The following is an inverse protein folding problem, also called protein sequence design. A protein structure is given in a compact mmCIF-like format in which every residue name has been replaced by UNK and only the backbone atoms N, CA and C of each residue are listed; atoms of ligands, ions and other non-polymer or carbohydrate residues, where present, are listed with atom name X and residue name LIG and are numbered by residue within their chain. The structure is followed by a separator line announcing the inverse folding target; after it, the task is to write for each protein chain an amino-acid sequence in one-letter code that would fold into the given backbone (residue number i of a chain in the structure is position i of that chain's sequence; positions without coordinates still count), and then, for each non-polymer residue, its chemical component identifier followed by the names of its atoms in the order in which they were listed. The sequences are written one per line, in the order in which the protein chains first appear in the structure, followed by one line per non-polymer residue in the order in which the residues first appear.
data_IF_586144854342
#
_entry.id   IF_586144854342
#
_cell.length_a   1.000
_cell.length_b   1.000
_cell.length_c   1.000
_cell.angle_alpha   90.00
_cell.angle_beta   90.00
_cell.angle_gamma   90.00
#
_symmetry.space_group_name_H-M   'P 1'
#
loop_
_entity.id
_entity.type
_entity.pdbx_description
1 polymer ?
#
# COMPACT_ATOMS: atom_id res chain seq x y z
N UNK A 1 50.21 -20.68 -93.29
CA UNK A 1 48.99 -20.64 -93.57
C UNK A 1 48.11 -20.24 -92.87
N UNK A 2 46.80 -19.63 -93.52
CA UNK A 2 46.15 -17.95 -93.22
C UNK A 2 44.85 -18.57 -92.11
N UNK A 3 43.97 -18.05 -91.73
CA UNK A 3 43.70 -17.24 -89.85
C UNK A 3 42.51 -17.73 -89.62
N UNK A 4 42.38 -16.93 -88.49
CA UNK A 4 40.76 -16.94 -87.80
C UNK A 4 39.96 -17.90 -87.07
N UNK A 5 39.03 -17.20 -85.87
CA UNK A 5 38.95 -16.66 -84.81
C UNK A 5 37.64 -17.48 -84.05
N UNK A 6 37.64 -16.68 -82.65
CA UNK A 6 36.40 -16.44 -82.22
C UNK A 6 37.00 -16.07 -80.60
N UNK A 7 36.87 -15.31 -80.55
CA UNK A 7 35.54 -14.22 -79.52
C UNK A 7 35.94 -14.43 -77.68
N UNK A 8 35.95 -13.39 -77.09
CA UNK A 8 35.39 -13.14 -75.61
C UNK A 8 34.72 -13.07 -75.04
N UNK A 9 35.25 -13.97 -74.05
CA UNK A 9 33.72 -14.82 -73.13
C UNK A 9 34.24 -13.63 -71.77
N UNK A 10 33.03 -12.51 -72.07
CA UNK A 10 33.02 -12.00 -70.51
C UNK A 10 32.48 -12.85 -69.66
N UNK A 11 33.37 -12.52 -68.44
CA UNK A 11 33.05 -13.11 -67.14
C UNK A 11 32.30 -12.35 -66.26
N UNK A 12 30.94 -12.16 -66.33
CA UNK A 12 30.33 -11.08 -65.63
C UNK A 12 30.72 -11.96 -63.94
N UNK A 13 30.66 -10.28 -63.73
CA UNK A 13 31.24 -9.94 -61.86
C UNK A 13 29.86 -9.69 -61.16
N UNK A 14 29.04 -11.20 -60.52
CA UNK A 14 27.93 -10.88 -60.04
C UNK A 14 28.70 -10.40 -59.17
N UNK A 15 28.47 -9.22 -58.70
CA UNK A 15 28.28 -8.79 -57.15
C UNK A 15 26.89 -8.27 -56.87
N UNK A 16 27.12 -9.73 -55.97
CA UNK A 16 25.99 -9.93 -54.88
C UNK A 16 25.82 -9.04 -53.76
N UNK A 17 25.07 -8.24 -53.62
CA UNK A 17 25.18 -6.86 -52.99
C UNK A 17 23.60 -7.85 -52.30
N UNK A 18 24.15 -8.40 -51.09
CA UNK A 18 23.00 -8.88 -49.71
C UNK A 18 23.33 -7.77 -48.65
N UNK A 19 22.82 -6.65 -49.47
CA UNK A 19 21.39 -5.55 -48.49
C UNK A 19 20.80 -7.04 -47.46
N UNK A 20 21.74 -7.29 -46.44
CA UNK A 20 20.75 -8.17 -45.20
C UNK A 20 20.17 -6.66 -45.10
N UNK A 21 18.82 -6.04 -45.46
CA UNK A 21 17.95 -5.35 -44.33
C UNK A 21 17.67 -5.78 -43.29
N UNK A 22 18.85 -5.86 -41.72
CA UNK A 22 18.42 -6.16 -40.49
C UNK A 22 17.41 -5.23 -40.17
N UNK A 23 15.87 -5.44 -40.41
CA UNK A 23 15.21 -4.66 -40.16
C UNK A 23 14.85 -5.38 -38.25
N UNK A 24 15.85 -4.86 -37.65
CA UNK A 24 15.92 -4.64 -36.28
C UNK A 24 14.43 -4.05 -35.99
N UNK A 25 13.25 -4.51 -35.81
CA UNK A 25 12.05 -4.09 -35.39
C UNK A 25 12.14 -3.66 -33.94
N UNK A 26 12.42 -2.42 -33.77
CA UNK A 26 12.79 -1.71 -32.29
C UNK A 26 11.47 -2.15 -31.66
N UNK A 27 11.68 -2.78 -30.90
CA UNK A 27 9.79 -3.32 -29.90
C UNK A 27 9.42 -2.16 -29.53
N UNK A 28 7.90 -2.70 -29.83
CA UNK A 28 6.78 -1.29 -29.51
C UNK A 28 7.60 -1.38 -27.83
N UNK A 29 8.19 -0.27 -27.52
CA UNK A 29 8.40 0.26 -25.58
C UNK A 29 8.02 1.64 -25.57
N UNK A 30 7.23 1.54 -24.23
CA UNK A 30 7.16 2.51 -23.30
C UNK A 30 8.44 3.30 -22.89
N UNK A 31 9.06 4.55 -23.19
CA UNK A 31 9.27 5.34 -21.69
C UNK A 31 8.91 5.87 -20.73
N UNK A 32 9.28 5.55 -19.50
CA UNK A 32 8.40 6.28 -18.09
C UNK A 32 9.55 7.08 -17.76
N UNK A 33 9.87 7.79 -17.68
CA UNK A 33 10.08 8.96 -16.43
C UNK A 33 9.26 9.24 -15.33
N UNK A 34 9.98 9.20 -14.30
CA UNK A 34 9.61 9.66 -12.81
C UNK A 34 10.38 10.56 -12.36
N UNK A 35 9.68 11.87 -11.55
CA UNK A 35 10.71 12.72 -11.21
C UNK A 35 9.88 13.44 -9.66
N UNK A 36 10.76 14.19 -9.03
CA UNK A 36 10.18 14.66 -7.88
C UNK A 36 10.87 15.77 -7.30
N UNK A 37 10.41 16.32 -6.40
CA UNK A 37 11.46 17.46 -6.05
C UNK A 37 11.91 17.58 -4.91
N UNK A 38 11.81 16.71 -3.86
CA UNK A 38 12.01 16.28 -2.59
C UNK A 38 13.63 15.96 -2.19
N UNK A 39 14.74 16.66 -1.45
CA UNK A 39 15.76 15.88 -1.17
C UNK A 39 16.24 14.59 -0.45
N UNK A 40 15.28 14.65 0.03
CA UNK A 40 15.24 13.51 1.05
C UNK A 40 15.01 12.07 0.11
N UNK A 41 15.58 11.14 1.07
CA UNK A 41 14.78 9.68 -0.04
C UNK A 41 13.66 9.04 0.01
N UNK A 42 13.17 8.07 -0.96
CA UNK A 42 12.00 7.90 -1.43
C UNK A 42 12.75 5.89 -1.70
N UNK A 43 12.33 5.09 -0.38
CA UNK A 43 12.53 4.24 -0.26
C UNK A 43 11.06 3.75 -0.40
N UNK A 44 11.07 2.77 -1.49
CA UNK A 44 10.15 1.88 -2.28
C UNK A 44 8.89 2.78 -2.93
N UNK A 45 9.49 3.70 -3.31
CA UNK A 45 8.23 4.93 -4.23
C UNK A 45 7.68 4.01 -5.02
N UNK A 46 6.25 3.51 -4.98
CA UNK A 46 5.21 2.81 -5.77
C UNK A 46 4.95 3.89 -6.60
N UNK A 47 5.42 3.63 -8.17
CA UNK A 47 5.20 4.01 -9.48
C UNK A 47 3.85 3.84 -9.85
N UNK A 48 3.15 4.42 -10.02
CA UNK A 48 1.83 4.39 -10.35
C UNK A 48 1.51 4.88 -11.69
N UNK A 49 0.65 4.04 -12.70
CA UNK A 49 0.20 4.38 -14.08
C UNK A 49 -1.07 4.05 -14.47
N UNK A 50 -1.90 4.67 -14.85
CA UNK A 50 -2.91 3.91 -15.52
C UNK A 50 -3.39 3.08 -16.41
N UNK A 51 -3.19 1.79 -15.98
CA UNK A 51 -3.39 0.82 -17.17
C UNK A 51 -4.38 1.36 -18.56
N UNK A 52 -5.12 1.92 -18.66
CA UNK A 52 -5.48 2.46 -19.78
C UNK A 52 -4.48 3.72 -20.81
N UNK A 53 -3.64 4.49 -19.66
CA UNK A 53 -2.51 5.47 -20.44
C UNK A 53 -1.55 4.09 -21.09
N UNK A 54 -0.93 3.07 -20.39
CA UNK A 54 -0.35 1.66 -20.94
C UNK A 54 -0.80 1.51 -22.27
N UNK A 55 -1.76 0.91 -22.34
CA UNK A 55 -2.43 0.69 -23.26
C UNK A 55 -2.29 1.32 -24.87
N UNK A 56 -2.95 2.79 -23.77
CA UNK A 56 -2.93 3.83 -25.30
C UNK A 56 -1.89 4.16 -25.64
N UNK A 57 -0.77 3.81 -24.82
CA UNK A 57 0.97 4.11 -25.52
C UNK A 57 1.67 2.37 -26.08
N UNK A 58 0.97 1.59 -25.76
CA UNK A 58 1.31 0.10 -26.11
C UNK A 58 0.38 -0.29 -26.70
N UNK A 59 -0.32 -0.30 -27.48
CA UNK A 59 -1.80 -0.60 -27.87
C UNK A 59 -1.23 -2.50 -28.39
N UNK A 60 -2.72 -3.10 -27.19
CA UNK A 60 -2.51 -4.69 -27.82
C UNK A 60 -1.80 -5.31 -26.27
N UNK A 61 -0.88 -4.05 -25.32
CA UNK A 61 -0.27 -4.55 -23.94
C UNK A 61 -1.58 -5.63 -23.33
N UNK A 62 -0.70 -7.35 -23.12
CA UNK A 62 -1.36 -7.99 -22.32
C UNK A 62 -0.65 -8.13 -20.91
N UNK A 63 -1.15 -7.74 -19.94
CA UNK A 63 -0.83 -7.76 -18.15
C UNK A 63 0.46 -9.02 -18.09
N UNK A 64 0.18 -10.47 -18.37
CA UNK A 64 1.30 -10.90 -18.13
C UNK A 64 1.92 -11.25 -19.56
N UNK A 65 1.76 -10.56 -20.61
CA UNK A 65 3.35 -10.55 -21.30
C UNK A 65 3.93 -8.79 -21.39
N UNK A 66 4.07 -8.62 -20.34
CA UNK A 66 4.86 -7.22 -20.41
C UNK A 66 6.06 -7.53 -19.17
N UNK A 67 7.36 -6.82 -19.44
CA UNK A 67 8.41 -7.05 -18.74
C UNK A 67 8.51 -5.20 -18.32
N UNK A 68 8.79 -4.50 -17.00
CA UNK A 68 8.82 -3.93 -16.97
C UNK A 68 10.61 -3.31 -16.58
N UNK A 69 11.71 -2.46 -17.30
CA UNK A 69 12.86 -2.63 -16.83
C UNK A 69 13.31 -0.99 -16.66
N UNK A 70 13.92 -1.43 -15.23
CA UNK A 70 14.75 0.18 -15.43
C UNK A 70 15.89 0.73 -16.41
N UNK A 71 16.62 1.48 -16.06
CA UNK A 71 17.89 2.26 -17.31
C UNK A 71 18.70 1.09 -17.33
N UNK A 72 19.25 0.10 -16.27
CA UNK A 72 20.09 -0.86 -16.73
C UNK A 72 19.41 -1.75 -17.55
N UNK A 73 18.39 -2.19 -17.64
CA UNK A 73 17.75 -3.26 -18.77
C UNK A 73 17.11 -4.54 -17.43
N UNK A 74 17.27 -3.55 -16.15
CA UNK A 74 17.14 -5.06 -15.06
C UNK A 74 15.67 -5.36 -15.32
N UNK A 75 15.06 -6.54 -15.20
CA UNK A 75 13.31 -6.46 -14.75
C UNK A 75 12.94 -6.42 -13.76
N UNK A 76 12.63 -5.20 -13.27
CA UNK A 76 11.56 -5.12 -11.79
C UNK A 76 10.25 -6.24 -11.92
N UNK A 77 9.63 -6.27 -10.32
CA UNK A 77 8.45 -7.23 -10.32
C UNK A 77 7.27 -6.20 -10.57
N UNK A 78 6.27 -6.05 -10.95
CA UNK A 78 5.67 -5.51 -11.18
C UNK A 78 4.01 -6.02 -11.30
N UNK A 79 2.97 -4.86 -10.94
CA UNK A 79 1.60 -5.62 -10.45
C UNK A 79 0.57 -4.84 -11.80
N UNK A 80 -0.21 -5.49 -12.03
CA UNK A 80 -1.56 -4.16 -12.90
C UNK A 80 -2.67 -5.09 -12.13
N UNK A 81 -3.12 -3.83 -11.10
CA UNK A 81 -4.23 -4.01 -10.57
C UNK A 81 -5.66 -4.09 -10.74
N UNK A 82 -6.69 -5.09 -10.31
CA UNK A 82 -8.02 -4.77 -10.59
C UNK A 82 -8.70 -4.32 -9.32
N UNK A 83 -8.93 -2.80 -9.93
CA UNK A 83 -9.24 -1.91 -8.27
C UNK A 83 -11.00 -1.91 -8.84
N UNK A 84 -11.52 -2.63 -9.83
CA UNK A 84 -12.95 -2.30 -10.27
C UNK A 84 -13.11 -3.60 -11.22
N UNK A 85 -13.55 -4.53 -10.16
CA UNK A 85 -13.41 -6.09 -10.42
C UNK A 85 -14.70 -6.37 -11.14
N UNK A 86 -16.00 -5.07 -11.39
CA UNK A 86 -17.13 -5.47 -11.85
C UNK A 86 -17.27 -5.04 -13.39
N UNK A 87 -15.91 -4.03 -13.74
CA UNK A 87 -15.73 -3.77 -15.17
C UNK A 87 -15.60 -4.42 -15.66
N UNK A 88 -16.02 -3.86 -17.34
CA UNK A 88 -15.62 -5.20 -18.81
C UNK A 88 -14.62 -4.33 -19.38
N UNK A 89 -13.96 -5.24 -20.36
CA UNK A 89 -13.04 -4.14 -21.39
C UNK A 89 -12.80 -4.95 -22.44
N UNK A 90 -14.36 -5.32 -23.54
CA UNK A 90 -14.39 -5.90 -24.27
C UNK A 90 -13.51 -5.81 -25.73
N UNK A 91 -13.14 -4.15 -25.92
CA UNK A 91 -12.30 -3.69 -26.81
C UNK A 91 -10.68 -3.55 -26.28
N UNK A 92 -10.18 -4.37 -25.37
CA UNK A 92 -8.96 -4.72 -24.78
C UNK A 92 -8.21 -3.25 -24.28
N UNK A 93 -8.62 -2.25 -24.25
CA UNK A 93 -8.18 -0.54 -23.81
C UNK A 93 -8.18 -0.65 -22.55
N UNK A 94 -7.76 -1.55 -21.72
CA UNK A 94 -7.36 -0.63 -20.49
C UNK A 94 -7.68 -0.56 -19.70
N UNK A 95 -9.31 -0.27 -19.88
CA UNK A 95 -10.49 0.36 -19.38
C UNK A 95 -10.92 -0.70 -17.67
N UNK A 96 -10.79 -2.05 -17.81
CA UNK A 96 -11.38 -2.72 -17.03
C UNK A 96 -10.53 -2.73 -15.85
N UNK A 97 -9.01 -2.33 -15.67
CA UNK A 97 -8.15 -2.75 -14.78
C UNK A 97 -7.57 -1.11 -14.34
N UNK A 98 -6.84 -1.24 -13.07
CA UNK A 98 -6.75 -0.36 -12.26
C UNK A 98 -5.20 0.55 -12.93
N UNK A 99 -3.97 -0.03 -12.26
CA UNK A 99 -3.07 0.42 -12.19
C UNK A 99 -1.63 -0.47 -12.84
N UNK A 100 -0.59 -0.06 -13.65
CA UNK A 100 0.25 -0.57 -13.56
C UNK A 100 1.29 0.04 -12.65
N UNK A 101 2.03 -0.72 -11.71
CA UNK A 101 2.76 -0.78 -10.49
C UNK A 101 4.00 -1.28 -10.52
N UNK A 102 4.76 -0.23 -10.08
CA UNK A 102 6.24 -1.41 -9.45
C UNK A 102 6.79 -0.03 -8.82
N UNK A 103 8.27 -0.48 -8.42
CA UNK A 103 8.61 0.08 -8.06
C UNK A 103 10.37 0.58 -7.73
N UNK A 104 10.75 2.45 -7.46
CA UNK A 104 12.24 2.55 -7.52
C UNK A 104 11.81 2.97 -6.00
N UNK A 105 13.77 2.93 -5.42
CA UNK A 105 14.11 3.99 -4.43
C UNK A 105 15.17 4.49 -4.69
N UNK A 106 14.89 5.71 -4.38
CA UNK A 106 15.16 7.29 -5.06
C UNK A 106 16.06 7.43 -3.85
N UNK A 107 17.52 7.64 -3.93
CA UNK A 107 18.79 7.76 -3.08
C UNK A 107 18.57 9.67 -2.23
N UNK A 108 18.92 9.72 -1.38
CA UNK A 108 18.70 11.31 -1.38
C UNK A 108 19.30 12.27 -2.48
N UNK A 109 18.72 13.38 -2.50
CA UNK A 109 19.35 14.06 -3.91
C UNK A 109 18.97 13.71 -5.08
N UNK A 110 18.57 12.22 -5.79
CA UNK A 110 18.35 11.86 -6.77
C UNK A 110 16.60 11.96 -6.97
N UNK A 111 16.40 12.95 -8.53
CA UNK A 111 15.56 13.39 -8.67
C UNK A 111 14.32 13.38 -9.99
N UNK A 112 15.24 12.23 -10.21
CA UNK A 112 14.58 11.39 -11.54
C UNK A 112 15.32 9.86 -12.15
N UNK A 113 14.16 8.97 -12.19
CA UNK A 113 14.31 7.70 -12.54
C UNK A 113 13.64 7.32 -14.00
N UNK A 114 14.63 6.68 -15.14
CA UNK A 114 13.44 6.39 -15.91
C UNK A 114 13.71 4.67 -16.11
N UNK A 115 12.65 4.48 -17.12
CA UNK A 115 11.97 2.86 -16.99
C UNK A 115 11.52 2.91 -18.55
N UNK A 116 11.14 1.44 -18.65
CA UNK A 116 10.63 0.92 -19.92
C UNK A 116 9.25 0.14 -19.64
N UNK A 117 8.40 0.03 -20.25
CA UNK A 117 7.43 -0.97 -20.18
C UNK A 117 7.65 -1.62 -21.95
N UNK A 118 7.60 -3.08 -21.59
CA UNK A 118 7.69 -3.49 -23.20
C UNK A 118 7.42 -4.63 -23.08
N UNK A 119 6.65 -5.10 -24.76
CA UNK A 119 5.88 -6.48 -24.43
C UNK A 119 6.67 -7.55 -25.03
N UNK A 120 6.64 -8.53 -24.67
CA UNK A 120 7.31 -9.80 -24.12
C UNK A 120 6.79 -11.02 -25.18
N UNK A 121 6.89 -11.54 -25.45
CA UNK A 121 6.81 -13.08 -26.48
C UNK A 121 6.19 -14.13 -25.21
N UNK A 122 6.97 -14.28 -24.46
CA UNK A 122 7.01 -15.35 -23.27
C UNK A 122 5.77 -14.41 -22.14
N UNK A 123 5.61 -15.21 -21.38
CA UNK A 123 4.86 -14.98 -20.22
C UNK A 123 5.92 -14.41 -18.76
N UNK A 124 5.47 -12.97 -18.52
CA UNK A 124 6.38 -12.59 -16.97
C UNK A 124 6.50 -13.58 -16.37
N UNK A 125 7.43 -13.44 -15.49
CA UNK A 125 7.97 -14.44 -14.57
C UNK A 125 7.00 -13.73 -12.82
N UNK A 126 6.39 -15.10 -12.24
CA UNK A 126 6.02 -15.10 -11.18
C UNK A 126 7.10 -14.03 -10.15
N UNK A 127 6.30 -13.01 -9.47
CA UNK A 127 6.80 -12.16 -8.53
C UNK A 127 6.81 -12.61 -7.11
N UNK A 128 7.51 -12.60 -6.19
CA UNK A 128 7.27 -12.88 -4.75
C UNK A 128 5.74 -11.92 -3.86
N UNK A 129 4.93 -12.67 -3.12
CA UNK A 129 3.44 -11.62 -2.75
C UNK A 129 4.35 -11.00 -1.67
N UNK A 130 4.25 -9.42 -2.01
CA UNK A 130 4.97 -8.73 -0.40
C UNK A 130 3.76 -7.79 -0.07
N UNK A 131 2.33 -7.93 -0.46
CA UNK A 131 1.20 -7.11 0.13
C UNK A 131 0.19 -8.54 0.05
N UNK A 132 -0.49 -8.32 1.14
CA UNK A 132 -1.76 -9.35 1.33
C UNK A 132 -2.85 -8.47 2.38
N UNK A 133 -4.34 -9.16 1.49
CA UNK A 133 -5.20 -8.55 2.50
C UNK A 133 -6.06 -10.01 2.42
N UNK A 134 -6.83 -10.21 3.51
CA UNK A 134 -7.91 -11.59 3.64
C UNK A 134 -8.96 -11.59 4.93
N UNK A 135 -10.23 -11.81 4.32
CA UNK A 135 -11.03 -11.64 5.40
C UNK A 135 -10.64 -13.41 6.13
N UNK A 136 -10.83 -13.42 7.45
CA UNK A 136 -10.22 -14.15 8.53
C UNK A 136 -11.44 -15.13 9.42
N UNK A 137 -12.21 -15.66 8.80
CA UNK A 137 -13.41 -16.42 9.69
C UNK A 137 -13.05 -17.48 10.74
N UNK A 138 -12.11 -17.78 10.53
CA UNK A 138 -11.45 -19.17 11.63
C UNK A 138 -11.05 -17.93 13.00
N UNK A 139 -11.54 -16.59 12.71
CA UNK A 139 -10.81 -15.87 13.95
C UNK A 139 -12.57 -14.77 13.98
N UNK A 140 -13.12 -15.61 14.18
CA UNK A 140 -14.07 -14.72 14.67
C UNK A 140 -14.19 -13.17 13.51
N UNK A 141 -14.36 -13.61 12.63
CA UNK A 141 -14.74 -12.55 11.48
C UNK A 141 -13.18 -11.50 11.22
N UNK A 142 -12.09 -11.76 11.80
CA UNK A 142 -11.35 -10.84 11.53
C UNK A 142 -11.13 -10.43 10.45
N UNK A 143 -10.34 -9.23 9.94
CA UNK A 143 -9.67 -8.72 8.68
C UNK A 143 -8.27 -8.67 9.15
N UNK A 144 -7.67 -8.66 8.12
CA UNK A 144 -5.89 -9.18 8.37
C UNK A 144 -5.28 -8.36 7.01
N UNK A 145 -4.23 -8.08 6.77
CA UNK A 145 -3.14 -7.59 6.19
C UNK A 145 -1.79 -6.83 6.51
N UNK A 146 -1.40 -7.17 5.69
CA UNK A 146 0.40 -7.37 5.61
C UNK A 146 1.08 -6.41 4.37
N UNK A 147 2.14 -6.13 4.80
CA UNK A 147 3.45 -5.90 3.96
C UNK A 147 4.68 -6.49 4.43
N UNK A 148 5.55 -6.73 3.44
CA UNK A 148 6.87 -7.06 4.00
C UNK A 148 7.62 -6.20 5.81
N UNK A 149 6.92 -5.12 5.71
CA UNK A 149 7.51 -4.55 7.06
C UNK A 149 6.57 -4.65 8.25
N UNK A 150 5.14 -4.83 7.97
CA UNK A 150 4.03 -4.82 9.27
C UNK A 150 3.04 -5.66 8.72
N UNK A 151 2.61 -6.02 9.69
CA UNK A 151 0.76 -6.72 9.61
C UNK A 151 0.00 -6.03 10.27
N UNK A 152 -1.30 -5.97 10.60
CA UNK A 152 -2.32 -5.90 10.95
C UNK A 152 -3.49 -6.45 11.09
N UNK A 153 -4.56 -6.36 12.11
CA UNK A 153 -5.98 -6.74 11.97
C UNK A 153 -6.47 -5.50 12.32
N UNK A 154 -8.20 -5.68 12.27
CA UNK A 154 -9.61 -5.30 12.46
C UNK A 154 -10.40 -6.48 13.12
N UNK A 155 -11.20 -6.19 14.09
CA UNK A 155 -11.84 -7.11 14.28
C UNK A 155 -13.62 -7.16 13.73
N UNK A 156 -13.73 -8.45 13.72
CA UNK A 156 -15.01 -8.92 13.12
C UNK A 156 -16.86 -9.01 13.55
N UNK A 157 -17.73 -8.67 12.45
CA UNK A 157 -18.49 -9.08 12.81
C UNK A 157 -18.85 -10.31 14.75
N UNK A 158 -18.55 -11.23 14.33
CA UNK A 158 -18.60 -12.54 15.01
C UNK A 158 -17.86 -12.20 16.14
N UNK A 159 -17.27 -11.37 16.51
CA UNK A 159 -16.23 -10.88 17.65
C UNK A 159 -17.27 -10.01 18.79
N UNK A 160 -17.74 -9.40 17.96
CA UNK A 160 -18.84 -8.39 18.42
C UNK A 160 -20.02 -8.87 19.14
N UNK A 161 -20.35 -9.91 18.46
CA UNK A 161 -21.75 -10.84 18.72
C UNK A 161 -21.55 -11.50 20.44
N UNK A 162 -22.57 -11.67 21.17
CA UNK A 162 -22.92 -11.96 22.19
C UNK A 162 -22.11 -12.95 22.48
N UNK A 163 -21.22 -13.45 23.42
CA UNK A 163 -21.44 -14.94 24.28
C UNK A 163 -22.50 -16.02 23.82
N UNK A 164 -22.55 -16.84 22.92
CA UNK A 164 -23.79 -17.78 23.59
C UNK A 164 -24.00 -18.23 25.40
N UNK A 165 -24.64 -18.58 25.31
CA UNK A 165 -24.58 -19.45 26.93
C UNK A 165 -24.23 -20.43 27.22
N UNK A 166 -23.17 -20.51 28.24
CA UNK A 166 -22.29 -21.86 28.77
C UNK A 166 -21.30 -21.68 27.76
N UNK A 167 -20.84 -20.73 26.89
CA UNK A 167 -19.86 -20.40 26.69
C UNK A 167 -18.78 -19.07 26.95
N UNK A 168 -17.16 -19.34 26.97
CA UNK A 168 -15.92 -17.99 26.95
C UNK A 168 -15.59 -17.49 26.33
N UNK A 169 -16.72 -17.51 24.66
CA UNK A 169 -15.82 -16.49 23.69
C UNK A 169 -15.47 -15.02 24.30
N UNK A 170 -14.53 -14.54 23.83
CA UNK A 170 -14.24 -13.28 23.53
C UNK A 170 -15.33 -12.56 23.36
N UNK A 171 -15.39 -11.73 23.56
CA UNK A 171 -16.27 -10.10 22.93
C UNK A 171 -15.39 -8.91 23.22
N UNK A 172 -15.37 -8.13 21.57
CA UNK A 172 -14.73 -7.10 21.55
C UNK A 172 -15.46 -6.54 20.57
N UNK A 173 -15.87 -5.18 20.80
CA UNK A 173 -16.66 -4.02 20.08
C UNK A 173 -15.85 -3.00 19.93
N UNK A 174 -15.59 -2.80 18.78
CA UNK A 174 -14.28 -1.69 18.24
C UNK A 174 -14.61 -1.76 17.41
N UNK A 175 -13.92 0.05 16.52
CA UNK A 175 -13.08 0.17 15.38
C UNK A 175 -11.79 0.46 15.27
N UNK A 176 -10.32 -0.28 16.04
CA UNK A 176 -9.48 0.37 16.49
C UNK A 176 -8.84 -0.81 15.56
N UNK A 177 -7.81 -0.39 15.08
CA UNK A 177 -6.83 -1.16 14.13
C UNK A 177 -5.47 -2.03 15.03
N UNK A 178 -5.49 -2.72 15.00
CA UNK A 178 -4.19 -3.67 15.68
C UNK A 178 -3.42 -3.62 15.01
N UNK A 179 -1.40 -4.39 15.34
CA UNK A 179 -0.61 -3.87 14.62
C UNK A 179 0.22 -5.35 15.20
N UNK A 180 0.77 -5.89 14.29
CA UNK A 180 1.51 -7.16 14.15
C UNK A 180 2.65 -6.92 13.89
N UNK A 181 4.06 -7.08 14.95
CA UNK A 181 5.26 -6.60 14.26
C UNK A 181 5.75 -7.93 14.01
N UNK A 182 6.81 -7.67 12.82
CA UNK A 182 7.54 -8.81 11.75
C UNK A 182 8.61 -8.48 11.96
N UNK A 183 9.26 -9.93 12.08
CA UNK A 183 10.63 -9.64 11.78
C UNK A 183 11.04 -10.56 10.23
N UNK A 184 10.28 -10.72 9.82
CA UNK A 184 10.93 -11.14 8.00
C UNK A 184 9.78 -10.38 6.96
N UNK A 185 10.67 -10.73 5.82
CA UNK A 185 9.90 -9.71 5.20
C UNK A 185 9.36 -10.52 3.61
N UNK A 186 8.43 -11.75 4.75
CA UNK A 186 7.52 -12.48 3.49
C UNK A 186 5.80 -12.45 4.13
N UNK A 187 4.95 -12.97 3.23
CA UNK A 187 3.74 -12.53 4.64
C UNK A 187 3.61 -13.74 5.74
N UNK A 188 3.03 -13.65 6.79
CA UNK A 188 2.78 -14.31 8.14
C UNK A 188 1.63 -14.68 8.73
N UNK A 189 0.26 -13.85 7.94
CA UNK A 189 -1.16 -13.90 8.49
C UNK A 189 -1.69 -15.22 7.95
N UNK A 190 -1.41 -15.85 7.22
CA UNK A 190 -2.26 -17.00 7.04
C UNK A 190 -1.22 -18.03 8.14
N UNK A 191 0.03 -18.11 8.09
CA UNK A 191 0.98 -19.09 9.29
C UNK A 191 0.30 -18.57 10.71
N UNK A 192 0.49 -17.41 11.08
CA UNK A 192 0.06 -17.25 12.35
C UNK A 192 -1.29 -17.50 12.94
N UNK A 193 -2.27 -17.33 11.92
CA UNK A 193 -3.73 -17.38 12.65
C UNK A 193 -3.58 -19.17 12.51
N UNK A 194 -3.23 -19.76 11.45
CA UNK A 194 -2.77 -21.27 11.54
C UNK A 194 -2.35 -21.40 12.72
N UNK A 195 -1.30 -21.47 13.48
CA UNK A 195 -0.50 -21.39 14.55
C UNK A 195 -1.62 -21.38 15.91
N UNK A 196 -2.82 -20.18 15.85
CA UNK A 196 -3.69 -20.28 16.75
C UNK A 196 -2.99 -18.73 17.82
N UNK A 197 -4.19 -18.15 18.28
CA UNK A 197 -3.81 -16.88 18.87
C UNK A 197 -3.10 -17.29 20.21
N UNK A 198 -1.77 -17.82 21.23
CA UNK A 198 -1.53 -18.55 21.73
C UNK A 198 -0.01 -17.99 21.26
N UNK A 199 0.11 -18.49 20.30
CA UNK A 199 1.28 -18.96 19.75
C UNK A 199 1.47 -17.22 18.97
N UNK A 200 1.14 -16.56 18.54
CA UNK A 200 1.21 -15.03 17.86
C UNK A 200 1.45 -14.06 18.77
N UNK A 201 1.01 -14.30 19.88
CA UNK A 201 1.58 -13.56 21.07
C UNK A 201 2.92 -13.66 21.74
N UNK A 202 4.10 -14.50 20.50
CA UNK A 202 5.31 -15.09 21.26
C UNK A 202 6.19 -14.79 20.14
N UNK A 203 7.47 -14.30 20.43
CA UNK A 203 8.82 -13.68 19.13
C UNK A 203 9.21 -15.23 18.98
N UNK A 204 8.39 -16.07 18.22
CA UNK A 204 9.23 -17.36 17.88
C UNK A 204 10.63 -17.06 16.28
N UNK A 205 10.68 -15.69 16.16
CA UNK A 205 11.68 -15.68 14.83
C UNK A 205 10.75 -15.32 13.86
N UNK A 206 9.88 -14.95 13.96
CA UNK A 206 8.86 -13.83 12.71
C UNK A 206 8.49 -12.98 13.01
N UNK A 207 8.65 -12.73 14.37
CA UNK A 207 7.82 -11.58 15.61
C UNK A 207 6.63 -11.99 16.33
N UNK A 208 5.79 -11.05 16.57
CA UNK A 208 4.87 -11.08 17.07
C UNK A 208 3.49 -10.15 17.49
N UNK A 209 2.60 -10.19 17.92
CA UNK A 209 1.57 -9.61 18.09
C UNK A 209 1.62 -9.18 19.56
N UNK A 210 2.26 -7.81 19.73
CA UNK A 210 2.34 -7.35 20.85
C UNK A 210 1.24 -5.81 21.29
N UNK A 211 0.48 -5.55 20.54
CA UNK A 211 -0.31 -4.34 20.92
C UNK A 211 -1.74 -4.78 20.97
N UNK A 212 -2.22 -3.99 22.24
CA UNK A 212 -3.42 -3.82 22.77
C UNK A 212 -4.28 -2.92 22.17
N UNK A 213 -5.06 -3.38 21.59
CA UNK A 213 -6.45 -2.31 20.68
C UNK A 213 -7.51 -1.95 22.04
N UNK A 214 -7.78 -2.91 22.72
CA UNK A 214 -9.29 -2.47 23.56
C UNK A 214 -10.28 -2.08 22.80
N UNK A 215 -11.32 -1.02 23.74
CA UNK A 215 -11.72 0.04 22.96
C UNK A 215 -11.31 1.10 22.44
N UNK A 216 -10.23 1.17 22.68
CA UNK A 216 -9.14 2.63 21.54
C UNK A 216 -9.71 2.91 19.93
N UNK A 217 -8.99 3.41 19.70
CA UNK A 217 -8.63 3.58 17.98
C UNK A 217 -7.23 2.67 17.97
N UNK A 218 -6.91 2.26 18.35
CA UNK A 218 -5.55 1.33 17.75
C UNK A 218 -4.81 2.30 17.83
N UNK A 219 -3.97 1.50 16.39
CA UNK A 219 -2.62 2.29 15.68
C UNK A 219 -3.84 3.12 14.71
N UNK A 220 -4.81 3.87 14.56
CA UNK A 220 -5.49 4.60 13.55
C UNK A 220 -6.56 4.31 12.87
N UNK A 221 -8.04 3.98 13.87
CA UNK A 221 -9.19 4.24 14.27
C UNK A 221 -9.55 5.33 13.95
N UNK A 222 -11.09 5.63 13.97
CA UNK A 222 -11.30 6.99 13.87
C UNK A 222 -12.66 6.73 14.60
N UNK A 223 -13.25 8.34 14.56
CA UNK A 223 -14.34 8.67 15.37
C UNK A 223 -14.82 10.11 15.50
N UNK A 224 -16.22 10.53 15.25
CA UNK A 224 -16.47 12.02 15.50
C UNK A 224 -16.22 12.24 16.50
N UNK A 225 -16.17 13.41 16.55
CA UNK A 225 -15.11 14.59 17.99
C UNK A 225 -16.28 15.69 18.01
N UNK A 226 -17.10 15.75 18.93
CA UNK A 226 -17.95 17.06 18.72
C UNK A 226 -17.33 18.14 19.98
N UNK A 227 -15.95 18.23 20.52
CA UNK A 227 -15.44 19.35 21.52
C UNK A 227 -15.16 18.96 22.59
N UNK A 228 -15.97 17.49 22.95
CA UNK A 228 -15.86 17.21 24.25
C UNK A 228 -15.55 15.17 24.00
N UNK A 229 -16.27 14.74 23.47
CA UNK A 229 -16.40 13.24 23.16
C UNK A 229 -15.88 12.57 21.70
N UNK A 230 -15.74 11.90 21.64
CA UNK A 230 -15.34 10.85 20.73
C UNK A 230 -16.66 9.74 20.54
N UNK A 231 -17.39 9.78 19.30
CA UNK A 231 -18.29 8.94 18.51
C UNK A 231 -17.58 7.89 17.95
N UNK A 232 -17.86 6.30 18.19
CA UNK A 232 -16.95 5.48 17.28
C UNK A 232 -18.05 4.32 16.98
N UNK A 233 -17.52 4.12 15.77
CA UNK A 233 -18.43 3.17 15.22
C UNK A 233 -17.88 1.62 15.86
N UNK A 234 -18.96 0.59 15.63
CA UNK A 234 -18.28 -0.71 16.10
C UNK A 234 -17.44 -1.66 14.92
N UNK A 235 -17.50 -2.77 15.13
CA UNK A 235 -16.23 -3.83 13.77
C UNK A 235 -17.18 -3.24 12.39
N UNK A 236 -16.38 -3.53 11.71
CA UNK A 236 -16.73 -3.42 10.23
C UNK A 236 -17.97 -4.06 9.73
N UNK A 237 -19.15 -3.90 8.97
CA UNK A 237 -20.04 -4.77 9.24
C UNK A 237 -20.06 -5.43 7.49
N UNK A 238 -19.03 -5.12 6.81
CA UNK A 238 -18.81 -5.41 4.86
C UNK A 238 -16.70 -4.81 4.87
N UNK A 239 -16.84 -6.22 3.74
CA UNK A 239 -15.76 -5.97 3.39
C UNK A 239 -15.40 -6.38 2.09
N UNK A 240 -14.31 -5.90 1.29
CA UNK A 240 -14.30 -5.95 -0.15
C UNK A 240 -12.49 -6.36 -0.43
N UNK A 241 -12.12 -7.17 -0.75
CA UNK A 241 -10.40 -7.22 -1.10
C UNK A 241 -10.93 -6.85 -2.93
N UNK A 242 -10.06 -6.03 -3.41
CA UNK A 242 -9.79 -4.94 -4.30
C UNK A 242 -8.30 -6.17 -5.30
N UNK A 243 -7.65 -5.55 -4.62
CA UNK A 243 -6.57 -6.26 -5.08
C UNK A 243 -5.17 -6.94 -3.91
N UNK A 244 -4.60 -7.92 -4.09
CA UNK A 244 -3.18 -8.23 -3.48
C UNK A 244 -2.19 -8.54 -4.51
N UNK A 245 -1.04 -8.54 -4.15
CA UNK A 245 0.50 -8.23 -4.52
C UNK A 245 0.68 -8.67 -5.85
N UNK A 246 1.94 -8.48 -6.29
CA UNK A 246 3.23 -8.76 -5.61
C UNK A 246 3.64 -7.44 -5.04
N UNK A 247 3.40 -5.82 -5.73
CA UNK A 247 3.49 -4.56 -5.00
C UNK A 247 2.49 -3.62 -4.31
N UNK A 248 1.33 -3.91 -4.37
CA UNK A 248 0.07 -3.29 -3.43
C UNK A 248 -0.77 -4.12 -3.08
N UNK A 249 -1.56 -4.03 -2.04
CA UNK A 249 -2.74 -4.62 -1.84
C UNK A 249 -3.68 -3.48 -1.43
N UNK A 250 -5.31 -3.61 -1.56
CA UNK A 250 -6.16 -2.97 -1.84
C UNK A 250 -7.32 -3.15 -1.38
N UNK A 251 -7.99 -2.64 -0.18
CA UNK A 251 -8.86 -3.70 0.39
C UNK A 251 -9.59 -2.02 0.60
N UNK A 252 -11.56 -2.73 1.30
CA UNK A 252 -12.08 -1.73 1.49
C UNK A 252 -12.87 -2.46 2.98
N UNK A 253 -13.04 -1.42 4.12
CA UNK A 253 -13.97 -1.73 4.92
C UNK A 253 -15.10 -1.21 5.19
N UNK A 254 -16.82 -1.30 4.82
CA UNK A 254 -17.81 -0.49 5.25
C UNK A 254 -17.79 -0.86 6.57
N UNK A 255 -18.57 0.36 7.53
CA UNK A 255 -18.64 0.88 8.54
C UNK A 255 -20.23 0.70 9.14
N UNK A 256 -21.19 0.34 9.24
CA UNK A 256 -22.52 0.77 9.25
C UNK A 256 -22.85 2.17 10.55
N UNK A 257 -23.84 2.71 9.87
CA UNK A 257 -24.12 3.70 10.38
C UNK A 257 -24.29 3.66 12.18
N UNK A 258 -23.34 5.13 12.87
CA UNK A 258 -23.44 4.71 14.04
C UNK A 258 -23.87 6.40 14.40
N UNK A 259 -24.79 6.64 15.20
CA UNK A 259 -24.69 7.65 16.32
C UNK A 259 -23.53 8.87 16.51
N UNK A 260 -23.52 9.97 16.28
CA UNK A 260 -22.71 10.63 16.60
C UNK A 260 -23.27 12.07 16.76
N UNK A 261 -23.83 12.03 18.25
CA UNK A 261 -24.45 13.12 18.94
C UNK A 261 -25.64 13.39 18.10
N UNK A 262 -26.18 12.57 17.90
CA UNK A 262 -27.26 13.01 17.19
C UNK A 262 -27.29 12.98 15.92
N UNK A 263 -26.56 12.80 15.41
CA UNK A 263 -26.20 12.98 13.74
C UNK A 263 -25.78 11.33 13.51
N UNK A 264 -26.41 10.55 12.28
CA UNK A 264 -26.03 9.44 11.81
C UNK A 264 -24.69 9.29 10.79
N UNK A 265 -23.77 8.64 11.20
CA UNK A 265 -22.46 8.54 10.47
C UNK A 265 -22.27 7.18 10.16
N UNK A 266 -21.80 7.20 8.41
CA UNK A 266 -21.16 5.84 8.09
C UNK A 266 -20.07 5.78 7.74
N UNK A 267 -19.64 5.05 7.04
CA UNK A 267 -17.85 4.80 6.75
C UNK A 267 -17.57 4.10 6.38
N UNK A 268 -16.53 4.28 4.78
CA UNK A 268 -15.81 3.49 4.01
C UNK A 268 -14.82 3.65 4.00
N UNK A 269 -13.82 2.67 4.65
CA UNK A 269 -12.42 2.89 4.57
C UNK A 269 -11.78 1.92 3.83
N UNK A 270 -10.92 3.03 2.45
CA UNK A 270 -10.08 2.23 1.52
C UNK A 270 -8.72 2.00 2.31
N UNK A 271 -8.47 0.95 2.27
CA UNK A 271 -6.83 0.60 2.31
C UNK A 271 -6.14 0.36 1.49
N UNK A 272 -4.07 1.19 1.46
CA UNK A 272 -3.95 1.01 -0.36
C UNK A 272 -2.38 0.55 1.04
N UNK A 273 -2.23 -0.59 0.89
CA UNK A 273 -1.03 -1.29 1.29
C UNK A 273 0.55 -1.57 0.12
N UNK A 274 0.87 -0.87 0.24
CA UNK A 274 2.33 -0.50 -0.43
C UNK A 274 3.79 -1.44 0.32
N UNK A 275 4.22 -2.40 -0.65
CA UNK A 275 5.15 -2.80 -0.03
C UNK A 275 6.72 -2.38 0.12
N UNK A 276 7.27 -2.16 1.62
CA UNK A 276 8.60 -1.80 2.11
C UNK A 276 7.65 -0.26 2.35
N UNK A 277 6.68 -0.32 3.00
CA UNK A 277 5.73 0.85 3.77
C UNK A 277 5.90 0.56 5.03
N UNK A 278 5.63 1.51 6.30
CA UNK A 278 5.23 1.10 7.19
C UNK A 278 4.18 1.76 7.52
N UNK A 279 3.77 2.53 6.69
CA UNK A 279 2.42 3.36 6.90
C UNK A 279 1.52 2.83 6.01
N UNK A 280 0.37 2.29 6.16
CA UNK A 280 -0.24 2.03 5.32
C UNK A 280 -1.60 3.45 4.88
N UNK A 281 -1.82 3.37 3.49
CA UNK A 281 -2.74 5.23 3.34
C UNK A 281 -3.82 4.42 3.07
N UNK A 282 -4.72 5.31 4.15
CA UNK A 282 -5.93 4.97 4.41
C UNK A 282 -6.90 6.37 4.09
N UNK A 283 -7.63 6.04 3.16
CA UNK A 283 -8.91 6.58 2.63
C UNK A 283 -10.33 6.77 3.40
N UNK A 284 -10.86 7.75 4.81
CA UNK A 284 -11.86 7.64 5.03
C UNK A 284 -12.94 8.41 4.70
N UNK A 285 -13.95 7.75 3.63
CA UNK A 285 -15.27 8.32 3.25
C UNK A 285 -16.15 8.69 4.33
N UNK A 286 -16.44 9.30 4.48
CA UNK A 286 -17.81 9.70 6.09
C UNK A 286 -18.94 10.00 5.30
N UNK A 287 -20.05 9.67 5.63
CA UNK A 287 -21.70 9.60 4.90
C UNK A 287 -22.47 9.82 6.21
N UNK A 288 -23.38 11.17 5.78
CA UNK A 288 -23.85 12.10 6.68
C UNK A 288 -25.03 12.87 6.09
N UNK A 289 -25.88 12.93 6.70
CA UNK A 289 -26.96 13.97 5.94
C UNK A 289 -25.93 15.47 6.59
N UNK A 290 -26.28 16.39 5.47
CA UNK A 290 -25.77 17.93 5.54
C UNK A 290 -24.65 18.19 4.73
N UNK A 291 -24.61 19.36 4.61
CA UNK A 291 -22.84 20.02 3.86
C UNK A 291 -21.40 20.24 4.92
N UNK A 292 -21.92 20.21 6.18
CA UNK A 292 -21.19 21.03 7.12
C UNK A 292 -20.02 19.79 7.23
N UNK A 293 -18.92 20.42 7.47
CA UNK A 293 -18.12 19.49 7.92
C UNK A 293 -18.07 19.17 9.27
N UNK A 294 -18.22 17.75 9.48
CA UNK A 294 -17.90 17.23 10.72
C UNK A 294 -16.08 17.23 11.28
N UNK A 295 -16.25 17.05 12.42
CA UNK A 295 -14.61 16.97 12.94
C UNK A 295 -14.62 15.33 13.21
N UNK A 296 -13.48 14.53 12.57
CA UNK A 296 -12.91 13.43 13.03
C UNK A 296 -11.43 13.49 13.50
N UNK A 297 -11.87 12.43 14.45
CA UNK A 297 -10.16 12.10 14.82
C UNK A 297 -10.19 10.98 14.21
N UNK A 298 -8.66 11.13 14.58
CA UNK A 298 -8.07 9.33 14.68
C UNK A 298 -6.75 9.44 15.37
N UNK A 299 -7.32 8.12 16.17
CA UNK A 299 -6.46 7.73 17.01
C UNK A 299 -5.19 6.67 17.57
N UNK A 300 -3.92 7.07 18.13
CA UNK A 300 -3.56 5.75 18.87
C UNK A 300 -3.97 5.23 20.81
N UNK A 301 -3.92 4.18 20.54
CA UNK A 301 -4.19 3.96 22.18
C UNK A 301 -2.99 4.26 23.43
N UNK A 302 -3.44 5.14 23.97
CA UNK A 302 -2.74 5.38 24.87
C UNK A 302 -1.60 4.51 26.25
N UNK A 303 -2.25 3.47 26.20
CA UNK A 303 -2.15 1.94 26.68
C UNK A 303 -1.57 0.72 26.09
N UNK A 304 -0.71 0.70 25.23
CA UNK A 304 -0.74 -0.54 23.94
C UNK A 304 -0.05 -1.50 24.07
N UNK A 305 0.95 -1.70 25.16
CA UNK A 305 1.72 -2.85 25.67
C UNK A 305 0.52 -3.54 26.44
N UNK A 306 1.67 -5.14 26.44
CA UNK A 306 0.93 -6.36 27.36
C UNK A 306 0.88 -6.06 28.92
N UNK A 307 0.13 -7.08 29.54
CA UNK A 307 0.89 -6.73 31.20
C UNK A 307 1.95 -6.98 31.35
N UNK A 308 2.82 -6.61 32.44
CA UNK A 308 4.00 -6.76 32.77
C UNK A 308 5.41 -5.91 32.00
N UNK A 309 5.17 -5.52 30.35
CA UNK A 309 6.28 -4.63 30.58
C UNK A 309 6.58 -3.56 30.50
N UNK A 310 5.82 -2.78 31.58
CA UNK A 310 6.39 -1.71 32.29
C UNK A 310 6.46 -0.35 31.42
N UNK A 311 6.08 0.08 30.27
CA UNK A 311 5.97 0.71 29.34
C UNK A 311 6.38 1.99 29.55
N UNK A 312 7.49 2.73 28.88
CA UNK A 312 7.93 4.47 28.98
C UNK A 312 7.12 4.37 27.64
N UNK A 313 5.99 5.60 27.55
CA UNK A 313 5.48 6.35 26.45
C UNK A 313 5.65 7.37 26.18
N UNK A 314 6.46 7.71 24.76
CA UNK A 314 6.49 9.32 24.62
C UNK A 314 5.80 9.33 23.37
N UNK A 315 5.05 10.15 23.70
CA UNK A 315 4.21 10.81 22.63
C UNK A 315 4.72 12.03 21.83
N UNK A 316 4.77 12.06 20.31
CA UNK A 316 5.14 13.48 19.74
C UNK A 316 3.99 13.65 18.94
N UNK A 317 3.59 14.99 18.91
CA UNK A 317 2.35 16.01 18.27
C UNK A 317 2.90 17.03 17.47
N UNK A 318 3.33 17.09 16.35
CA UNK A 318 3.84 18.02 15.10
C UNK A 318 2.98 17.77 14.25
N UNK A 319 2.97 19.04 13.75
CA UNK A 319 1.75 20.00 12.38
C UNK A 319 0.95 18.07 12.21
N UNK A 320 0.99 17.73 10.83
CA UNK A 320 0.30 16.60 10.55
C UNK A 320 0.60 15.24 11.38
N UNK A 321 1.35 15.43 12.31
CA UNK A 321 1.79 13.87 12.63
C UNK A 321 1.70 13.88 14.04
N UNK A 322 1.18 12.33 14.57
CA UNK A 322 0.79 12.07 16.12
C UNK A 322 1.59 10.47 16.07
N UNK A 323 2.74 10.43 17.07
CA UNK A 323 3.50 9.14 17.09
C UNK A 323 3.74 8.82 18.81
N UNK A 324 3.66 7.81 18.63
CA UNK A 324 4.68 7.67 19.89
C UNK A 324 5.06 6.66 20.09
N UNK A 325 6.57 6.01 21.13
CA UNK A 325 7.18 5.23 20.95
C UNK A 325 7.63 5.09 21.85
N UNK A 326 7.40 3.38 22.43
CA UNK A 326 6.92 2.45 23.93
C UNK A 326 8.57 1.85 23.88
N UNK A 327 8.92 2.45 25.11
CA UNK A 327 9.68 1.07 25.61
C UNK A 327 9.24 0.49 26.50
N UNK A 328 10.02 -1.20 25.94
CA UNK A 328 9.16 -2.28 27.03
C UNK A 328 10.37 -3.09 27.73
N UNK A 329 9.90 -3.23 28.74
CA UNK A 329 10.86 -4.36 29.53
C UNK A 329 11.47 -4.95 29.06
N UNK A 330 11.04 -6.21 27.88
CA UNK A 330 11.40 -7.51 27.35
C UNK A 330 11.12 -7.72 26.29
N UNK A 331 10.47 -6.88 25.59
CA UNK A 331 9.73 -7.21 23.75
C UNK A 331 10.89 -5.99 22.84
N UNK A 332 11.63 -5.08 23.90
CA UNK A 332 11.90 -3.87 22.96
C UNK A 332 11.21 -3.09 22.23
N UNK A 333 11.53 -2.56 22.08
CA UNK A 333 10.53 -0.44 21.28
C UNK A 333 9.79 -0.79 20.20
N UNK A 334 8.64 -0.59 20.46
CA UNK A 334 8.15 0.04 19.18
C UNK A 334 7.51 1.00 19.17
N UNK A 335 6.77 1.77 17.54
CA UNK A 335 6.33 3.20 17.45
C UNK A 335 5.35 2.74 16.86
N UNK A 336 4.13 3.93 16.71
CA UNK A 336 2.86 3.59 16.11
C UNK A 336 2.78 5.46 15.69
N UNK A 337 2.07 5.29 14.38
CA UNK A 337 1.95 6.75 14.29
C UNK A 337 0.84 6.80 13.35
N UNK A 338 0.44 7.74 13.46
CA UNK A 338 -0.48 8.73 12.19
C UNK A 338 -0.29 9.76 11.44
N UNK A 339 -0.05 9.82 10.51
CA UNK A 339 0.11 11.09 9.70
C UNK A 339 -1.11 11.86 8.80
N UNK A 340 -1.99 12.77 9.14
CA UNK A 340 -3.02 13.69 8.97
C UNK A 340 -3.14 14.61 8.18
N UNK A 341 -2.53 14.55 7.12
CA UNK A 341 -2.33 16.17 6.14
C UNK A 341 -2.75 17.54 6.42
N UNK A 342 -4.51 17.09 6.37
CA UNK A 342 -5.14 17.93 6.82
C UNK A 342 -5.36 17.99 8.47
N UNK A 343 -4.68 18.05 9.12
CA UNK A 343 -4.70 17.98 10.91
C UNK A 343 -5.24 19.62 10.91
N UNK A 344 -5.78 19.78 11.98
CA UNK A 344 -6.41 21.20 12.76
C UNK A 344 -5.75 21.28 13.95
N UNK A 345 -5.64 20.00 14.68
CA UNK A 345 -5.03 19.84 15.90
C UNK A 345 -5.41 18.54 16.88
N UNK A 346 -4.57 18.83 17.96
CA UNK A 346 -4.31 17.16 18.69
C UNK A 346 -5.64 17.18 20.02
N UNK A 347 -6.17 16.21 20.92
CA UNK A 347 -6.64 16.54 21.66
C UNK A 347 -6.64 14.81 22.32
N UNK A 348 -7.79 14.54 23.16
CA UNK A 348 -7.26 12.84 24.01
C UNK A 348 -8.74 12.90 24.54
N UNK A 349 -8.53 11.32 24.85
CA UNK A 349 -9.75 10.93 25.39
C UNK A 349 -9.18 10.19 26.47
N UNK A 350 -9.53 9.46 27.42
CA UNK A 350 -9.43 8.46 28.47
C UNK A 350 -8.19 7.06 28.10
N UNK A 351 -8.98 6.77 26.69
CA UNK A 351 -7.95 5.88 25.82
C UNK A 351 -7.26 6.03 24.97
N UNK A 352 -7.02 7.47 24.33
CA UNK A 352 -6.61 7.92 23.05
C UNK A 352 -5.94 9.21 23.09
N UNK A 353 -4.59 9.04 22.31
CA UNK A 353 -3.97 10.35 21.85
C UNK A 353 -4.82 10.72 20.51
N UNK A 354 -5.10 11.45 20.10
CA UNK A 354 -6.11 12.12 18.92
C UNK A 354 -5.72 13.55 17.84
N UNK A 355 -5.27 13.26 17.28
CA UNK A 355 -5.29 14.06 15.92
C UNK A 355 -6.77 14.20 14.98
N UNK A 356 -6.90 15.72 15.20
CA UNK A 356 -7.89 16.06 14.31
C UNK A 356 -8.62 16.62 12.81
N UNK A 357 -9.10 16.73 12.21
CA UNK A 357 -9.32 16.97 11.11
C UNK A 357 -10.89 17.37 10.56
N UNK A 358 -11.05 18.02 9.68
CA UNK A 358 -12.05 18.19 8.69
C UNK A 358 -12.83 17.03 8.01
N UNK A 359 -13.80 16.60 7.88
CA UNK A 359 -14.35 15.65 6.82
C UNK A 359 -16.09 15.96 6.64
N UNK A 360 -15.95 16.28 4.97
CA UNK A 360 -16.87 16.66 4.13
C UNK A 360 -17.65 15.22 3.65
N UNK A 361 -19.19 14.73 3.81
CA UNK A 361 -19.93 13.95 3.16
C UNK A 361 -19.15 13.21 2.00
N UNK A 362 -18.91 12.03 1.42
CA UNK A 362 -18.62 11.75 0.56
C UNK A 362 -17.02 12.18 -0.43
N UNK A 363 -16.05 13.07 0.66
CA UNK A 363 -15.24 13.15 0.14
C UNK A 363 -14.37 12.59 0.81
N UNK A 364 -13.40 11.72 0.49
CA UNK A 364 -12.47 10.71 1.22
C UNK A 364 -11.18 11.74 2.40
N UNK A 365 -11.09 11.77 3.49
CA UNK A 365 -10.30 12.19 4.54
C UNK A 365 -8.66 10.80 4.27
N UNK A 366 -7.99 11.39 3.90
CA UNK A 366 -6.53 10.73 3.60
C UNK A 366 -5.95 11.07 4.92
N UNK A 367 -5.35 9.70 5.03
CA UNK A 367 -4.33 9.85 6.43
C UNK A 367 -3.27 8.83 6.35
N UNK A 368 -2.28 8.51 7.26
CA UNK A 368 -1.33 7.23 6.65
C UNK A 368 -1.68 6.30 8.22
N UNK A 369 -1.49 5.50 8.86
CA UNK A 369 -0.55 4.74 9.84
C UNK A 369 -0.51 3.66 9.66
N UNK A 370 0.36 3.03 10.91
CA UNK A 370 0.87 1.72 11.33
C UNK A 370 2.12 2.14 12.25
N UNK A 371 2.88 1.27 12.28
CA UNK A 371 3.91 0.34 13.25
C UNK A 371 5.07 0.49 12.38
N UNK A 372 6.37 0.69 13.87
CA UNK A 372 7.43 -0.44 13.42
C UNK A 372 7.96 -0.89 14.74
N UNK A 373 9.29 -1.73 14.91
CA UNK A 373 9.42 -2.70 15.64
C UNK A 373 10.98 -2.64 16.08
N UNK A 374 11.33 -2.27 17.09
CA UNK A 374 12.89 -2.43 17.36
C UNK A 374 14.05 -3.86 16.68
N UNK A 375 13.05 -4.36 17.03
CA UNK A 375 13.99 -6.13 16.51
C UNK A 375 13.74 -6.45 15.32
N UNK A 376 13.05 -5.62 14.68
CA UNK A 376 13.25 -5.59 12.95
C UNK A 376 14.18 -5.47 12.33
N UNK A 377 15.14 -4.26 13.20
CA UNK A 377 16.31 -3.72 13.25
C UNK A 377 16.29 -2.34 12.61
N UNK A 378 15.60 -2.41 11.55
CA UNK A 378 15.63 -0.66 10.28
C UNK A 378 15.12 0.41 10.94
N UNK A 379 14.36 0.69 12.17
CA UNK A 379 13.96 1.32 13.03
C UNK A 379 13.88 1.10 14.40
N UNK A 380 14.92 1.19 15.15
CA UNK A 380 15.22 1.34 16.56
C UNK A 380 15.17 2.13 17.89
N UNK A 381 15.20 3.54 17.28
CA UNK A 381 15.28 4.72 18.05
C UNK A 381 14.03 5.50 18.22
N UNK A 382 13.47 6.30 18.61
CA UNK A 382 12.24 7.22 18.73
C UNK A 382 12.83 8.12 17.51
N UNK A 383 14.13 9.02 17.46
CA UNK A 383 14.66 9.66 16.30
C UNK A 383 13.83 9.20 14.83
N UNK A 384 14.47 8.12 14.44
CA UNK A 384 14.35 7.27 13.39
C UNK A 384 12.49 7.01 13.04
N UNK A 385 12.01 6.78 13.64
CA UNK A 385 10.68 6.91 13.98
C UNK A 385 9.76 8.05 13.55
N UNK A 386 10.53 9.30 14.65
CA UNK A 386 9.88 10.55 14.24
C UNK A 386 10.35 10.87 12.82
N UNK A 387 11.42 10.98 12.10
CA UNK A 387 12.24 11.33 10.76
C UNK A 387 10.95 10.60 9.63
N UNK A 388 10.96 8.97 10.28
CA UNK A 388 9.73 8.63 8.97
C UNK A 388 8.34 9.13 8.95
N UNK A 389 7.91 9.49 10.32
CA UNK A 389 7.43 9.99 10.00
C UNK A 389 6.98 11.21 9.25
N UNK A 390 7.92 12.06 9.19
CA UNK A 390 7.98 13.54 8.76
C UNK A 390 8.22 13.11 7.38
N UNK A 391 9.15 12.26 6.94
CA UNK A 391 9.20 12.24 5.38
C UNK A 391 8.24 11.34 4.92
N UNK A 392 7.42 10.66 5.40
CA UNK A 392 5.94 10.33 5.05
C UNK A 392 4.83 11.86 4.95
N UNK A 393 5.15 12.92 5.69
CA UNK A 393 4.32 13.85 5.11
C UNK A 393 5.18 14.79 4.13
N UNK A 394 5.65 14.74 4.19
CA UNK A 394 6.85 14.97 3.21
C UNK A 394 6.69 14.55 1.99
N UNK A 395 6.09 13.69 1.74
CA UNK A 395 5.97 12.23 0.32
C UNK A 395 4.70 12.23 0.22
N UNK A 396 3.56 12.83 0.61
CA UNK A 396 2.27 12.62 0.33
C UNK A 396 1.86 14.36 -0.03
N UNK A 397 2.76 15.26 0.77
CA UNK A 397 2.53 16.27 0.04
C UNK A 397 3.15 16.81 -1.39
N UNK A 398 4.17 16.11 -1.70
CA UNK A 398 5.02 15.90 -3.17
C UNK A 398 4.92 14.76 -3.58
N UNK A 399 3.89 14.22 -3.98
CA UNK A 399 3.80 12.90 -4.97
C UNK A 399 4.75 13.03 -6.67
N UNK A 400 5.08 11.84 -6.95
CA UNK A 400 6.05 11.93 -8.28
C UNK A 400 5.57 12.53 -9.03
N UNK A 401 5.74 12.55 -9.92
CA UNK A 401 5.09 13.43 -11.58
C UNK A 401 5.32 12.02 -12.35
N UNK A 402 4.80 11.26 -13.11
CA UNK A 402 5.19 10.34 -14.01
C UNK A 402 5.17 10.85 -15.71
N UNK A 403 5.97 10.95 -16.43
CA UNK A 403 5.64 11.30 -18.35
C UNK A 403 5.80 9.85 -18.67
N UNK A 404 4.87 9.60 -19.42
CA UNK A 404 4.97 8.57 -20.51
C UNK A 404 5.39 9.01 -21.93
N UNK A 405 6.74 8.19 -22.49
CA UNK A 405 6.85 8.45 -23.60
C UNK A 405 6.70 7.44 -25.21
N UNK A 406 5.30 7.40 -25.54
CA UNK A 406 5.23 6.22 -26.30
C UNK A 406 6.54 5.76 -27.58
N UNK A 407 6.95 5.20 -27.50
CA UNK A 407 7.64 4.58 -29.10
C UNK A 407 7.19 5.21 -30.04
N UNK A 408 7.50 5.81 -31.45
CA UNK A 408 7.20 6.18 -32.35
C UNK A 408 7.89 4.68 -33.02
N UNK A 409 6.52 4.17 -33.44
CA UNK A 409 6.60 3.11 -34.19
C UNK A 409 7.21 3.43 -35.71
N UNK A 410 7.49 3.41 -36.45
CA UNK A 410 8.03 4.30 -37.61
C UNK A 410 6.61 3.43 -38.54
N UNK A 411 5.40 4.49 -38.19
CA UNK A 411 4.87 4.12 -39.89
C UNK A 411 5.32 3.74 -41.26
N UNK A 412 5.46 2.57 -41.59
CA UNK A 412 6.22 2.25 -42.92
C UNK A 412 4.84 2.64 -43.92
#
# INVERSE_FOLDING_TARGET
MRPSPSEPMKRLILAALLSASLNAYAAEKLGVTVQHDLSIARPSETISIPWSDVNAALPGALIQKIAVKDAKGRVLPYQVTNVAPLSKDPENKGIAYGELLFQHSFAPGEKSASFTVEKIDTVAPVFAQKAYARYVQERLDDFAWENDKVAHRTYGPALAAPSPSGMNKEVLVTSGLDLWFKRVPYPIVDRWYNKGHDHYHKDEGEGMDMYQVGKSRGAGGTGVWDGKQLYTSVNYASWKVLANGPVRAVFELHYAAWDAAGKQVSEVKRFTVDAGHYLDRIDSTFQYEGNEPITVAVGLNKNPSDKGQDPVITVKREGPVLLQWIEQKSNGAFGTAVVLPGAEGFTQDSLNELILAKATSGKPLRYYAGGAWSRAGEITTLAQWQRLAQDTAARAGNPVRVTLSPSQANKQ
#
